data_IF_447618276831
#
_entry.id   IF_447618276831
#
_cell.length_a   1.000
_cell.length_b   1.000
_cell.length_c   1.000
_cell.angle_alpha   90.00
_cell.angle_beta   90.00
_cell.angle_gamma   90.00
#
_symmetry.space_group_name_H-M   'P 1'
#
loop_
_entity.id
_entity.type
_entity.pdbx_description
1 polymer ?
#
# COMPACT_ATOMS: atom_id res chain seq x y z
N UNK A 1 6.56 9.41 13.13
CA UNK A 1 6.18 9.37 14.78
C UNK A 1 7.00 7.65 15.31
N UNK A 2 7.01 6.90 14.73
CA UNK A 2 7.58 5.78 14.97
C UNK A 2 9.04 5.68 14.76
N UNK A 3 9.68 6.39 13.50
CA UNK A 3 10.87 7.10 13.79
C UNK A 3 11.58 7.76 14.81
N UNK A 4 11.09 8.62 15.45
CA UNK A 4 11.74 9.50 16.26
C UNK A 4 11.72 9.34 17.83
N UNK A 5 10.23 8.52 17.84
CA UNK A 5 10.71 7.05 19.51
C UNK A 5 11.84 6.51 19.30
N UNK A 6 12.38 5.39 18.38
CA UNK A 6 13.28 4.66 18.19
C UNK A 6 14.75 5.30 18.04
N UNK A 7 14.98 6.63 18.55
CA UNK A 7 16.26 7.14 17.85
C UNK A 7 17.13 6.81 19.08
N UNK A 8 17.16 6.52 20.03
CA UNK A 8 18.50 5.83 21.12
C UNK A 8 18.73 4.15 20.68
N UNK A 9 17.70 3.62 20.52
CA UNK A 9 17.71 2.17 19.94
C UNK A 9 19.25 2.61 18.97
N UNK A 10 18.48 3.13 17.29
CA UNK A 10 19.23 3.59 16.29
C UNK A 10 20.76 4.10 16.78
N UNK A 11 21.07 4.78 17.52
CA UNK A 11 22.13 5.37 18.01
C UNK A 11 22.73 4.09 18.96
N UNK A 12 22.56 3.46 19.84
CA UNK A 12 23.18 1.83 19.98
C UNK A 12 23.69 1.20 18.70
N UNK A 13 23.06 1.26 17.84
CA UNK A 13 22.84 -0.12 16.72
C UNK A 13 23.92 0.61 16.32
N UNK A 14 24.44 1.73 16.01
CA UNK A 14 25.31 2.84 15.26
C UNK A 14 26.50 2.09 16.03
N UNK A 15 26.72 2.11 17.16
CA UNK A 15 27.87 2.12 18.19
C UNK A 15 28.53 1.01 17.99
N UNK A 16 27.39 -0.12 17.68
CA UNK A 16 27.97 -1.52 17.14
C UNK A 16 28.54 -1.42 15.95
N UNK A 17 28.61 -0.43 15.12
CA UNK A 17 29.22 -0.74 13.84
C UNK A 17 27.49 -1.12 12.57
N UNK A 18 26.68 -1.33 12.96
CA UNK A 18 25.31 -1.50 12.51
C UNK A 18 25.51 -0.58 10.87
N UNK A 19 24.78 -1.09 9.78
CA UNK A 19 25.00 -0.07 8.83
C UNK A 19 23.50 0.68 8.49
N UNK A 20 23.39 1.80 7.92
CA UNK A 20 22.20 2.40 7.60
C UNK A 20 20.93 1.88 7.05
N UNK A 21 21.46 0.70 6.30
CA UNK A 21 20.38 -0.31 5.96
C UNK A 21 19.37 -0.90 6.87
N UNK A 22 20.51 -1.27 8.11
CA UNK A 22 20.41 -2.01 9.16
C UNK A 22 18.96 -1.66 9.88
N UNK A 23 19.83 -0.05 9.87
CA UNK A 23 18.95 0.70 11.13
C UNK A 23 17.99 1.10 10.55
N UNK A 24 17.37 1.28 9.04
CA UNK A 24 15.70 1.77 8.32
C UNK A 24 15.01 0.62 7.71
N UNK A 25 15.66 -0.61 7.99
CA UNK A 25 14.96 -1.80 7.40
C UNK A 25 13.59 -1.94 7.80
N UNK A 26 13.31 -1.80 9.55
CA UNK A 26 12.54 -2.41 10.30
C UNK A 26 11.17 -0.95 9.70
N UNK A 27 11.42 -0.03 9.82
CA UNK A 27 10.87 1.63 9.51
C UNK A 27 10.09 1.16 8.01
N UNK A 28 11.08 0.61 7.04
CA UNK A 28 10.73 0.46 5.28
C UNK A 28 9.88 -0.70 5.79
N UNK A 29 10.04 -2.19 6.25
CA UNK A 29 8.81 -3.05 6.54
C UNK A 29 7.86 -2.80 7.18
N UNK A 30 7.73 -2.00 7.89
CA UNK A 30 6.37 -0.91 8.68
C UNK A 30 5.58 -0.08 7.47
N UNK A 31 6.28 0.30 6.69
CA UNK A 31 5.54 1.10 5.73
C UNK A 31 5.21 0.12 4.38
N UNK A 32 5.55 -0.73 3.80
CA UNK A 32 5.46 -1.64 3.15
C UNK A 32 3.92 -2.34 3.37
N UNK A 33 4.08 -2.66 4.89
CA UNK A 33 3.05 -3.44 5.12
C UNK A 33 2.01 -2.90 5.33
N UNK A 34 2.13 -1.63 5.45
CA UNK A 34 0.69 -0.51 5.85
C UNK A 34 0.31 -0.37 4.22
N UNK A 35 1.36 -0.37 3.21
CA UNK A 35 0.61 -0.35 2.15
C UNK A 35 0.06 -1.29 1.47
N UNK A 36 1.00 -2.88 2.03
CA UNK A 36 -0.14 -3.58 1.37
C UNK A 36 -1.35 -3.57 2.29
N UNK A 37 -1.72 -3.57 3.29
CA UNK A 37 -3.41 -3.56 3.80
C UNK A 37 -4.30 -2.49 3.17
N UNK A 38 -3.45 -1.63 2.81
CA UNK A 38 -3.98 -0.52 1.99
C UNK A 38 -5.08 -0.91 0.31
N UNK A 39 -3.97 -1.52 0.14
CA UNK A 39 -4.39 -2.48 -1.27
C UNK A 39 -5.05 -3.84 -1.10
N UNK A 40 -5.25 -4.54 -0.16
CA UNK A 40 -6.10 -5.29 0.56
C UNK A 40 -7.87 -4.97 0.98
N UNK A 41 -7.81 -3.55 1.74
CA UNK A 41 -8.85 -2.83 1.65
C UNK A 41 -9.45 -2.31 0.46
N UNK A 42 -8.61 -1.68 -0.42
CA UNK A 42 -9.00 -1.27 -1.83
C UNK A 42 -9.59 -2.26 -2.83
N UNK A 43 -8.91 -3.37 -2.55
CA UNK A 43 -9.34 -4.54 -3.40
C UNK A 43 -11.12 -4.88 -2.63
N UNK A 44 -11.30 -4.97 -1.27
CA UNK A 44 -12.49 -4.55 -1.08
C UNK A 44 -13.79 -4.11 -0.97
N UNK A 45 -12.74 -2.81 -0.85
CA UNK A 45 -13.56 -1.48 -1.57
C UNK A 45 -13.94 -1.45 -2.84
N UNK A 46 -13.47 -2.44 -4.18
CA UNK A 46 -13.82 -2.68 -5.35
C UNK A 46 -14.94 -3.48 -5.51
N UNK A 47 -14.71 -5.05 -4.55
CA UNK A 47 -15.32 -5.82 -4.65
C UNK A 47 -17.07 -5.29 -3.91
N UNK A 48 -16.83 -4.76 -2.59
CA UNK A 48 -18.07 -3.75 -2.02
C UNK A 48 -18.65 -2.67 -3.16
N UNK A 49 -18.26 -2.06 -3.72
CA UNK A 49 -18.68 -0.61 -4.67
C UNK A 49 -19.28 -1.49 -5.87
N UNK A 50 -18.99 -2.70 -6.57
CA UNK A 50 -19.60 -3.59 -7.86
C UNK A 50 -20.70 -3.93 -6.92
N UNK A 51 -20.87 -5.04 -6.24
CA UNK A 51 -22.15 -5.25 -5.75
C UNK A 51 -23.15 -4.66 -5.20
N UNK A 52 -22.84 -3.15 -4.41
CA UNK A 52 -23.16 -2.96 -3.32
C UNK A 52 -24.23 -1.71 -4.39
N UNK A 53 -22.95 -1.30 -5.57
CA UNK A 53 -23.23 -0.02 -5.79
C UNK A 53 -23.49 -0.37 -7.45
N UNK A 54 -22.72 -0.63 -7.99
CA UNK A 54 -22.64 -0.69 -9.48
C UNK A 54 -23.70 -1.53 -10.22
N UNK A 55 -23.73 -3.07 -10.07
CA UNK A 55 -24.58 -4.12 -10.29
C UNK A 55 -25.99 -3.10 -9.98
N UNK A 56 -26.88 -2.45 -8.99
CA UNK A 56 -27.64 -2.26 -8.34
C UNK A 56 -28.07 -0.72 -9.10
N UNK A 57 -27.52 -0.01 -9.73
CA UNK A 57 -27.67 1.26 -10.45
C UNK A 57 -27.59 1.20 -11.71
N UNK A 58 -26.80 0.61 -12.06
CA UNK A 58 -26.16 0.46 -13.81
C UNK A 58 -26.47 -0.83 -14.35
N UNK A 59 -27.92 -1.40 -13.59
CA UNK A 59 -27.81 -2.84 -14.38
C UNK A 59 -28.92 -2.31 -15.81
N UNK A 60 -29.59 -1.65 -16.04
CA UNK A 60 -30.59 -1.10 -17.16
C UNK A 60 -29.58 -0.86 -17.80
N UNK A 61 -27.94 0.27 -17.73
CA UNK A 61 -27.16 0.33 -18.79
C UNK A 61 -25.74 -0.25 -19.19
N UNK A 62 -26.09 -1.25 -18.05
CA UNK A 62 -25.31 -2.98 -18.81
C UNK A 62 -25.92 -3.61 -19.82
N UNK A 63 -27.53 -3.77 -19.32
CA UNK A 63 -28.75 -4.20 -20.35
C UNK A 63 -28.57 -3.85 -21.53
N UNK A 64 -28.61 -2.20 -21.82
CA UNK A 64 -28.74 -1.69 -23.53
C UNK A 64 -27.49 -1.75 -23.95
N UNK A 65 -25.79 -2.47 -23.23
CA UNK A 65 -24.81 -3.12 -24.51
C UNK A 65 -24.26 -1.56 -24.55
N UNK A 66 -24.68 -0.55 -24.01
CA UNK A 66 -23.87 1.13 -23.98
C UNK A 66 -22.52 0.54 -23.85
N UNK A 67 -22.28 0.23 -22.35
CA UNK A 67 -20.92 -0.08 -21.28
C UNK A 67 -21.00 -1.19 -21.07
N UNK A 68 -19.98 -1.73 -21.65
CA UNK A 68 -19.26 -3.32 -20.76
C UNK A 68 -19.59 -3.22 -19.21
N UNK A 69 -19.98 -4.51 -18.85
CA UNK A 69 -20.16 -4.65 -17.30
C UNK A 69 -18.57 -5.26 -16.78
N UNK A 70 -18.13 -4.69 -15.65
CA UNK A 70 -16.98 -4.98 -15.08
C UNK A 70 -17.42 -6.25 -14.15
N UNK A 71 -16.73 -6.95 -14.53
CA UNK A 71 -16.57 -8.73 -14.28
C UNK A 71 -16.07 -8.77 -13.11
N UNK A 72 -15.95 -10.01 -12.38
CA UNK A 72 -15.15 -9.98 -10.91
C UNK A 72 -13.75 -10.49 -11.72
N UNK A 73 -13.86 -10.98 -12.92
CA UNK A 73 -12.34 -11.34 -14.03
C UNK A 73 -11.56 -10.08 -13.78
N UNK A 74 -11.79 -9.21 -13.86
CA UNK A 74 -11.39 -7.65 -14.43
C UNK A 74 -10.87 -6.72 -13.41
N UNK A 75 -11.63 -7.18 -11.63
CA UNK A 75 -11.08 -7.07 -10.32
C UNK A 75 -9.87 -8.18 -10.10
N UNK A 76 -9.88 -9.38 -10.31
CA UNK A 76 -9.11 -10.33 -10.26
C UNK A 76 -7.59 -9.89 -10.66
N UNK A 77 -7.90 -9.29 -11.80
CA UNK A 77 -6.92 -9.13 -12.49
C UNK A 77 -6.17 -7.75 -12.36
N UNK A 78 -7.06 -6.71 -11.79
CA UNK A 78 -6.35 -5.56 -11.61
C UNK A 78 -5.65 -5.53 -9.73
N UNK A 79 -6.29 -6.62 -9.30
CA UNK A 79 -5.86 -6.75 -7.91
C UNK A 79 -4.48 -6.96 -7.59
N UNK A 80 -3.73 -7.92 -8.33
CA UNK A 80 -2.34 -8.10 -7.79
C UNK A 80 -1.71 -6.55 -8.37
N UNK A 81 -2.40 -5.54 -8.85
CA UNK A 81 -1.63 -4.24 -9.58
C UNK A 81 -1.64 -3.46 -8.43
N UNK A 82 -2.96 -3.18 -8.14
CA UNK A 82 -2.58 -2.31 -6.59
C UNK A 82 -2.28 -2.91 -5.60
N UNK A 83 -1.96 -4.03 -5.05
CA UNK A 83 -0.97 -4.51 -3.82
C UNK A 83 0.04 -3.98 -4.28
N UNK A 84 0.84 -4.52 -6.06
CA UNK A 84 2.39 -3.95 -6.06
C UNK A 84 2.92 -2.60 -5.91
N UNK A 85 1.66 -1.79 -6.46
CA UNK A 85 1.72 -0.30 -6.72
C UNK A 85 1.38 0.25 -4.99
N UNK A 86 0.74 -0.10 -4.47
CA UNK A 86 0.68 0.44 -2.94
C UNK A 86 1.91 -0.03 -2.50
N UNK A 87 2.54 -1.33 -2.40
CA UNK A 87 3.70 -1.57 -1.79
C UNK A 87 4.73 -1.53 -2.26
N UNK A 88 4.67 -0.01 -3.55
CA UNK A 88 5.95 -0.22 -4.75
C UNK A 88 5.87 1.54 -3.65
N UNK A 89 4.59 2.00 -3.90
CA UNK A 89 3.86 3.74 -3.31
C UNK A 89 4.33 3.41 -1.68
N UNK A 90 4.17 2.54 -0.73
CA UNK A 90 4.80 3.02 0.36
C UNK A 90 6.43 2.72 0.82
N UNK A 91 6.76 1.75 -0.17
CA UNK A 91 8.36 1.27 0.32
C UNK A 91 9.00 3.05 -0.26
N UNK A 92 8.94 3.36 -1.67
CA UNK A 92 9.60 4.29 -2.19
C UNK A 92 9.16 5.94 -0.51
N UNK A 93 7.83 6.03 -0.46
CA UNK A 93 7.58 6.98 0.56
C UNK A 93 8.57 6.81 1.58
N UNK A 94 8.60 5.81 2.38
CA UNK A 94 9.12 4.89 3.75
C UNK A 94 10.68 4.92 3.46
N UNK A 95 11.20 4.75 2.26
CA UNK A 95 12.78 5.47 1.68
C UNK A 95 12.79 6.84 1.80
N UNK A 96 12.46 7.70 1.04
CA UNK A 96 12.76 8.87 1.19
C UNK A 96 12.60 9.19 2.18
N UNK A 97 11.29 9.09 3.12
CA UNK A 97 11.42 10.01 4.33
C UNK A 97 12.41 9.75 5.60
N UNK A 98 12.69 8.71 5.57
CA UNK A 98 13.68 8.04 5.73
C UNK A 98 15.07 8.71 5.66
N UNK A 99 15.43 9.14 4.46
CA UNK A 99 16.40 9.63 3.91
C UNK A 99 16.49 11.25 4.16
N UNK A 100 15.52 11.82 3.70
CA UNK A 100 15.49 13.34 4.21
C UNK A 100 15.32 13.87 5.68
N UNK A 101 14.99 12.64 6.56
CA UNK A 101 14.06 13.07 7.73
C UNK A 101 15.30 12.73 8.99
N UNK A 102 15.78 11.64 8.72
CA UNK A 102 16.62 10.48 9.50
C UNK A 102 18.21 10.88 8.83
N UNK A 103 18.27 11.93 9.04
CA UNK A 103 20.16 12.89 9.19
C UNK A 103 20.07 12.79 10.23
N UNK A 104 21.08 11.42 10.69
CA UNK A 104 21.59 11.34 11.87
C UNK A 104 22.94 10.21 11.46
#
# INVERSE_FOLDING_TARGET
VSAFTRRTEVGIMRLVGATRWYTQLPFLIEAVVAGLAGGLLAIFGLLLAKTAFLDRVLSEVFASGIVPQVEFGDIALVSPFLILVGAAVAAVTGYVTLRLYVRV
#
